data_IF_645849063397
#
_entry.id   IF_645849063397
#
_cell.length_a   1.000
_cell.length_b   1.000
_cell.length_c   1.000
_cell.angle_alpha   90.00
_cell.angle_beta   90.00
_cell.angle_gamma   90.00
#
_symmetry.space_group_name_H-M   'P 1'
#
loop_
_entity.id
_entity.type
_entity.pdbx_description
1 polymer ?
#
# COMPACT_ATOMS: atom_id res chain seq x y z
N UNK A 1 2.88 -5.92 0.48
CA UNK A 1 1.54 -6.13 -0.21
C UNK A 1 1.41 -7.03 -1.42
N UNK A 2 0.79 -7.05 -2.16
CA UNK A 2 0.48 -7.86 -3.22
C UNK A 2 -1.01 -7.30 -3.38
N UNK A 3 -0.84 -6.55 -4.97
CA UNK A 3 -2.18 -6.09 -5.40
C UNK A 3 -2.21 -6.95 -7.13
N UNK A 4 -3.22 -7.72 -7.05
CA UNK A 4 -3.04 -7.85 -8.95
C UNK A 4 -4.70 -6.81 -9.65
N UNK A 5 -4.19 -6.02 -10.52
CA UNK A 5 -5.22 -5.18 -11.34
C UNK A 5 -5.42 -6.11 -12.55
N UNK A 6 -6.73 -6.40 -12.85
CA UNK A 6 -6.94 -6.61 -14.42
C UNK A 6 -7.60 -5.90 -14.96
N UNK A 7 -7.52 -5.67 -16.48
CA UNK A 7 -7.95 -4.62 -17.13
C UNK A 7 -7.26 -3.72 -18.37
N UNK A 8 -7.64 -2.71 -18.82
CA UNK A 8 -7.12 -2.34 -19.93
C UNK A 8 -5.75 -1.22 -18.96
N UNK A 9 -4.98 -0.95 -19.64
CA UNK A 9 -3.53 -0.38 -18.89
C UNK A 9 -4.17 1.25 -18.67
N UNK A 10 -5.14 1.80 -19.32
CA UNK A 10 -5.40 2.99 -18.83
C UNK A 10 -6.48 3.21 -17.73
N UNK A 11 -6.81 2.14 -17.12
CA UNK A 11 -7.49 1.88 -15.98
C UNK A 11 -6.04 1.30 -14.84
N UNK A 12 -4.87 0.52 -14.94
CA UNK A 12 -3.75 0.43 -14.27
C UNK A 12 -3.20 1.91 -13.82
N UNK A 13 -3.19 2.65 -15.03
CA UNK A 13 -2.40 3.77 -14.84
C UNK A 13 -3.56 4.85 -14.18
N UNK A 14 -4.30 4.81 -14.27
CA UNK A 14 -5.65 5.53 -13.33
C UNK A 14 -5.32 5.08 -11.57
N UNK A 15 -5.21 3.50 -11.46
CA UNK A 15 -5.16 3.21 -9.74
C UNK A 15 -3.82 3.85 -9.77
N UNK A 16 -2.69 3.52 -10.41
CA UNK A 16 -1.42 3.96 -9.70
C UNK A 16 -1.36 5.23 -9.48
N UNK A 17 -1.63 6.15 -10.33
CA UNK A 17 -2.65 7.88 -9.95
C UNK A 17 -3.20 7.77 -8.32
N UNK A 18 -4.17 7.49 -8.45
CA UNK A 18 -5.01 7.48 -7.29
C UNK A 18 -4.28 6.99 -5.88
N UNK A 19 -3.28 5.98 -6.32
CA UNK A 19 -2.77 5.08 -5.06
C UNK A 19 -1.39 6.20 -4.97
N UNK A 20 -0.38 6.94 -5.56
CA UNK A 20 0.37 7.91 -5.13
C UNK A 20 -0.85 9.48 -4.01
N UNK A 21 -1.67 9.16 -4.72
CA UNK A 21 -2.75 10.45 -4.03
C UNK A 21 -3.01 10.43 -2.51
N UNK A 22 -2.91 8.88 -2.13
CA UNK A 22 -3.79 8.63 -0.81
C UNK A 22 -2.77 8.89 0.20
N UNK A 23 -3.35 9.37 1.56
CA UNK A 23 -2.77 10.36 2.55
C UNK A 23 -1.75 9.08 3.67
N UNK A 24 -1.25 7.79 2.89
CA UNK A 24 -0.15 6.82 3.59
C UNK A 24 0.64 6.90 2.84
N UNK A 25 1.81 6.41 4.00
CA UNK A 25 3.43 6.79 2.61
C UNK A 25 3.27 5.30 1.69
N UNK A 26 2.52 5.28 1.13
CA UNK A 26 2.66 3.70 0.06
C UNK A 26 3.89 3.89 -1.14
N UNK A 27 4.93 3.03 -0.63
CA UNK A 27 6.04 2.81 -2.19
C UNK A 27 5.91 1.70 -3.11
N UNK A 28 5.86 1.43 -4.18
CA UNK A 28 5.69 0.76 -5.02
C UNK A 28 7.00 0.17 -5.28
N UNK A 29 7.36 -1.09 -4.83
CA UNK A 29 8.69 -1.59 -5.06
C UNK A 29 8.87 -2.70 -6.19
N UNK A 30 7.72 -3.05 -6.70
CA UNK A 30 7.64 -4.11 -8.36
C UNK A 30 6.53 -3.43 -9.09
N UNK A 31 6.39 -4.30 -9.98
CA UNK A 31 5.53 -3.60 -10.85
C UNK A 31 5.97 -4.79 -12.33
N UNK A 32 4.77 -6.02 -12.30
CA UNK A 32 4.85 -6.81 -13.16
C UNK A 32 3.41 -6.91 -13.99
N UNK A 33 3.51 -6.46 -15.44
CA UNK A 33 2.40 -6.58 -16.45
C UNK A 33 2.90 -7.77 -17.36
N UNK A 34 1.32 -8.39 -17.50
CA UNK A 34 1.53 -9.75 -18.54
C UNK A 34 -0.18 -9.51 -19.14
N UNK A 35 0.11 -9.34 -20.26
CA UNK A 35 -1.42 -9.98 -21.19
C UNK A 35 -1.69 -10.79 -21.30
N UNK A 36 -2.39 -11.62 -21.13
CA UNK A 36 -3.34 -12.98 -20.90
C UNK A 36 -4.60 -13.19 -21.67
N UNK A 37 -4.67 -13.73 -22.77
CA UNK A 37 -6.31 -13.42 -23.29
C UNK A 37 -6.87 -12.56 -23.21
N UNK A 38 -6.10 -11.26 -23.79
CA UNK A 38 -6.46 -9.87 -24.16
C UNK A 38 -6.93 -9.46 -23.00
N UNK A 39 -6.45 -9.48 -21.92
CA UNK A 39 -6.67 -8.94 -20.16
C UNK A 39 -4.98 -8.41 -20.47
N UNK A 40 -4.98 -7.18 -19.89
CA UNK A 40 -3.74 -7.05 -19.03
C UNK A 40 -3.68 -7.09 -17.29
N UNK A 41 -3.07 -8.27 -16.94
CA UNK A 41 -2.96 -8.32 -15.46
C UNK A 41 -1.49 -7.92 -15.40
N UNK A 42 -1.81 -6.71 -13.84
CA UNK A 42 -0.25 -5.51 -13.61
C UNK A 42 -0.54 -6.14 -12.53
N UNK A 43 0.65 -7.08 -11.88
CA UNK A 43 1.11 -7.50 -10.38
C UNK A 43 2.02 -6.61 -9.70
N UNK A 44 1.28 -5.55 -8.52
CA UNK A 44 2.02 -4.57 -7.76
C UNK A 44 2.24 -5.12 -6.50
N UNK A 45 3.58 -5.17 -5.82
CA UNK A 45 3.98 -5.06 -4.84
C UNK A 45 4.49 -3.88 -4.26
N UNK A 46 3.61 -3.36 -3.49
CA UNK A 46 3.72 -2.45 -2.05
C UNK A 46 4.37 -2.79 -0.89
N UNK A 47 4.83 -1.69 -0.50
CA UNK A 47 5.17 -1.57 1.30
C UNK A 47 4.58 -0.11 1.65
N UNK A 48 3.48 -0.67 2.26
CA UNK A 48 3.17 0.66 2.95
C UNK A 48 3.39 0.74 4.61
N UNK A 49 3.83 2.20 4.70
CA UNK A 49 4.51 2.76 6.08
C UNK A 49 2.85 3.41 6.91
N UNK A 50 2.82 2.79 8.22
CA UNK A 50 2.37 3.22 9.10
C UNK A 50 2.73 4.14 10.51
N UNK A 51 2.47 5.26 10.24
CA UNK A 51 3.24 6.20 11.76
C UNK A 51 2.30 5.20 12.95
N UNK A 52 2.97 4.31 13.67
CA UNK A 52 2.59 3.81 14.60
C UNK A 52 2.99 4.53 15.89
N UNK A 53 1.81 4.88 16.09
CA UNK A 53 1.58 6.06 17.37
C UNK A 53 1.40 5.16 18.52
N UNK A 54 2.92 5.99 18.90
CA UNK A 54 3.24 5.19 20.06
C UNK A 54 2.01 5.29 21.43
N UNK A 55 1.55 4.06 21.71
CA UNK A 55 0.62 4.05 22.76
C UNK A 55 0.73 4.66 23.90
N UNK A 56 0.12 5.49 24.44
CA UNK A 56 0.33 6.44 25.41
C UNK A 56 1.16 5.75 26.78
N UNK A 57 2.56 5.99 26.72
CA UNK A 57 3.24 5.89 27.63
C UNK A 57 2.69 6.41 29.14
N UNK A 58 1.25 5.94 29.64
CA UNK A 58 0.91 6.52 31.10
C UNK A 58 2.12 6.13 31.78
N UNK A 59 2.95 6.90 32.67
CA UNK A 59 3.86 7.09 33.19
C UNK A 59 3.54 6.05 34.65
N UNK A 60 4.11 4.47 34.63
CA UNK A 60 3.91 3.35 35.71
C UNK A 60 3.35 4.26 37.14
N UNK A 61 2.61 4.74 37.07
CA UNK A 61 1.58 5.25 39.51
C UNK A 61 2.94 4.27 40.13
N UNK A 62 3.97 5.22 40.95
CA UNK A 62 4.88 4.25 41.79
C UNK A 62 3.94 3.75 42.67
N UNK A 63 4.49 2.29 43.54
CA UNK A 63 3.99 1.41 44.06
C UNK A 63 4.04 2.17 45.68
N UNK A 64 2.92 1.73 46.15
CA UNK A 64 2.50 2.43 47.00
C UNK A 64 3.53 1.99 48.38
N UNK A 65 3.67 2.58 49.24
CA UNK A 65 5.02 2.27 50.11
C UNK A 65 4.13 1.09 51.93
#
# INVERSE_FOLDING_TARGET
>A
MEIVVQGSYIRTLSFLDKLESLPRYAMITNISTQSKQNVLETKLTLVIYSFGVVQNQKPAEPAPK
#
